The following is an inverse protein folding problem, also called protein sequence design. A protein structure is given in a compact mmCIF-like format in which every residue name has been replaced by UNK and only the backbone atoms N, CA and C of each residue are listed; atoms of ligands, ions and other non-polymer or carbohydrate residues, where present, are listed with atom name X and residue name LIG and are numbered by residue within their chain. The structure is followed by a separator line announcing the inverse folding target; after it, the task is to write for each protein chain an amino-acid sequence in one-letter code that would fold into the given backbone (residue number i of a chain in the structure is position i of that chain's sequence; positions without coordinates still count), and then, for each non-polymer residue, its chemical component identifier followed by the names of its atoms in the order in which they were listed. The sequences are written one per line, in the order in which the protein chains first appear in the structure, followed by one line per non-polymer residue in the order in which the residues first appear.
data_IF_792034835689
#
_entry.id   IF_792034835689
#
_cell.length_a   1.000
_cell.length_b   1.000
_cell.length_c   1.000
_cell.angle_alpha   90.00
_cell.angle_beta   90.00
_cell.angle_gamma   90.00
#
_symmetry.space_group_name_H-M   'P 1'
#
loop_
_entity.id
_entity.type
_entity.pdbx_description
1 polymer ?
#
# COMPACT_ATOMS: atom_id res chain seq x y z
N UNK A 1 3.71 -0.82 -12.79
CA UNK A 1 2.16 -0.63 -13.06
C UNK A 1 1.88 -0.70 -11.21
N UNK A 2 2.38 -1.12 -10.28
CA UNK A 2 1.90 -1.10 -8.96
C UNK A 2 1.99 0.71 -8.41
N UNK A 3 3.34 0.82 -8.80
CA UNK A 3 2.85 2.62 -8.31
C UNK A 3 1.56 3.54 -8.53
N UNK A 4 1.35 3.16 -10.03
CA UNK A 4 0.06 3.41 -10.40
C UNK A 4 -1.13 2.99 -9.73
N UNK A 5 -1.04 1.40 -10.22
CA UNK A 5 -2.07 1.37 -8.90
C UNK A 5 -2.42 1.58 -7.12
N UNK A 6 -1.62 2.10 -6.85
CA UNK A 6 -1.17 2.95 -5.56
C UNK A 6 -2.30 3.97 -5.84
N UNK A 7 -1.30 4.98 -6.55
CA UNK A 7 -1.80 6.11 -7.12
C UNK A 7 -3.62 5.46 -7.03
N UNK A 8 -3.92 4.94 -8.42
CA UNK A 8 -5.06 5.03 -8.59
C UNK A 8 -6.05 4.39 -7.55
N UNK A 9 -5.80 3.79 -6.42
CA UNK A 9 -6.37 3.48 -4.92
C UNK A 9 -6.74 4.76 -3.76
N UNK A 10 -5.46 5.22 -3.88
CA UNK A 10 -5.75 7.08 -3.37
C UNK A 10 -6.76 7.40 -3.60
N UNK A 11 -6.54 7.59 -5.28
CA UNK A 11 -7.28 9.05 -5.69
C UNK A 11 -8.72 8.68 -5.66
N UNK A 12 -9.60 7.14 -6.33
CA UNK A 12 -10.35 6.50 -6.16
C UNK A 12 -10.78 6.20 -4.63
N UNK A 13 -10.26 5.98 -3.45
CA UNK A 13 -10.85 5.98 -1.99
C UNK A 13 -11.42 4.18 -2.01
N UNK A 14 -10.94 3.27 -3.02
CA UNK A 14 -11.32 2.44 -2.87
C UNK A 14 -10.91 1.18 -1.95
N UNK A 15 -9.71 2.00 -1.18
CA UNK A 15 -9.29 0.85 -0.37
C UNK A 15 -8.60 1.69 1.08
N UNK A 16 -9.66 2.11 1.88
CA UNK A 16 -9.62 3.41 2.92
C UNK A 16 -8.46 2.41 4.10
N UNK A 17 -8.25 0.86 4.31
CA UNK A 17 -6.90 0.75 4.68
C UNK A 17 -5.22 1.14 4.60
N UNK A 18 -5.53 1.39 2.81
CA UNK A 18 -4.28 1.71 2.17
C UNK A 18 -4.49 3.24 2.61
N UNK A 19 -5.32 3.97 2.46
CA UNK A 19 -5.32 5.64 2.65
C UNK A 19 -5.06 5.62 4.11
N UNK A 20 -5.56 5.13 4.62
CA UNK A 20 -5.07 5.27 6.23
C UNK A 20 -3.08 4.79 6.69
N UNK A 21 -3.13 3.88 6.06
CA UNK A 21 -1.49 3.48 6.11
C UNK A 21 -0.39 4.80 5.27
N UNK A 22 -0.98 5.29 3.89
CA UNK A 22 -0.82 6.53 3.34
C UNK A 22 -0.28 7.79 4.06
N UNK A 23 -1.66 8.08 5.10
CA UNK A 23 -1.59 9.08 5.81
C UNK A 23 -0.88 8.95 7.11
N UNK A 24 -0.87 8.01 7.41
CA UNK A 24 0.21 7.44 8.72
C UNK A 24 1.71 7.89 8.35
N UNK A 25 2.03 7.10 7.38
CA UNK A 25 3.00 7.69 6.89
C UNK A 25 3.42 9.33 6.73
N UNK A 26 2.45 9.40 5.86
CA UNK A 26 2.64 11.19 5.09
C UNK A 26 2.73 11.98 6.93
N UNK A 27 2.12 11.76 8.07
CA UNK A 27 2.20 12.33 9.02
C UNK A 27 3.66 12.62 9.34
N UNK A 28 4.28 11.16 9.44
CA UNK A 28 5.33 10.84 9.92
C UNK A 28 6.22 11.86 8.97
N UNK A 29 6.01 12.58 8.35
CA UNK A 29 6.86 13.93 7.25
C UNK A 29 7.38 13.12 6.54
N UNK A 30 6.96 12.00 5.69
CA UNK A 30 8.14 11.32 4.59
C UNK A 30 7.90 11.86 3.34
N UNK A 31 8.61 11.75 2.27
CA UNK A 31 8.14 12.38 0.72
C UNK A 31 7.24 11.88 0.72
N UNK A 32 6.41 12.23 -0.37
CA UNK A 32 5.51 11.64 -1.16
C UNK A 32 5.74 9.78 -2.03
N UNK A 33 7.30 10.37 -2.29
CA UNK A 33 7.64 9.11 -3.39
C UNK A 33 7.88 8.32 -2.32
N UNK A 34 8.81 8.19 -1.02
CA UNK A 34 8.83 7.15 -0.63
C UNK A 34 7.32 6.35 0.46
N UNK A 35 6.45 7.47 0.53
CA UNK A 35 4.92 6.40 1.26
C UNK A 35 4.53 6.06 -0.01
N UNK A 36 4.43 6.29 -1.51
CA UNK A 36 3.63 5.67 -2.22
C UNK A 36 4.41 4.27 -2.55
N UNK A 37 5.58 4.37 -2.32
CA UNK A 37 6.67 3.35 -2.48
C UNK A 37 6.39 2.17 -1.62
N UNK A 38 6.06 2.88 0.22
CA UNK A 38 6.10 1.80 1.53
C UNK A 38 4.50 1.14 0.99
N UNK A 39 3.63 1.62 0.63
CA UNK A 39 2.27 1.24 0.22
C UNK A 39 2.31 0.30 -1.37
N UNK A 40 3.41 0.40 -1.62
CA UNK A 40 3.26 -0.60 -3.24
C UNK A 40 4.08 -1.87 -2.48
N UNK A 41 5.03 -1.21 -1.69
CA UNK A 41 5.97 -2.46 -1.08
C UNK A 41 4.66 -3.51 -0.02
N UNK A 42 3.78 -3.17 0.61
CA UNK A 42 2.76 -3.39 1.58
C UNK A 42 1.79 -4.83 0.72
N UNK A 43 1.41 -3.90 -0.62
CA UNK A 43 0.61 -4.73 -1.43
C UNK A 43 0.83 -5.93 -2.08
N UNK A 44 2.31 -5.52 -2.26
CA UNK A 44 3.44 -6.76 -2.59
C UNK A 44 3.61 -7.73 -1.98
N UNK A 45 3.95 -7.56 -0.82
CA UNK A 45 3.56 -8.58 0.38
C UNK A 45 2.44 -9.16 1.02
N UNK A 46 0.98 -8.63 0.63
CA UNK A 46 0.40 -9.26 0.38
C UNK A 46 -0.02 -10.14 -0.40
N UNK A 47 0.06 -9.85 -1.18
CA UNK A 47 -0.23 -11.45 -2.93
C UNK A 47 0.93 -11.50 -3.06
N UNK A 48 2.10 -12.04 -2.38
CA UNK A 48 2.86 -12.88 -2.02
C UNK A 48 2.65 -13.78 -1.09
N UNK A 49 1.92 -13.32 0.04
CA UNK A 49 1.45 -14.23 1.19
C UNK A 49 0.33 -15.26 0.47
N UNK A 50 -0.30 -14.19 -0.16
CA UNK A 50 -1.62 -15.31 -0.94
C UNK A 50 -1.27 -16.13 -1.78
N UNK A 51 -0.09 -15.95 -2.61
CA UNK A 51 0.01 -16.96 -3.97
C UNK A 51 1.16 -17.37 -3.22
N UNK A 52 2.03 -17.65 -1.90
CA UNK A 52 3.06 -18.10 -2.08
C UNK A 52 3.06 -19.09 -1.15
N UNK A 53 2.04 -18.34 -0.53
CA UNK A 53 1.78 -19.05 1.16
C UNK A 53 0.41 -19.77 1.24
N UNK A 54 -0.50 -19.15 0.23
CA UNK A 54 -1.92 -19.59 0.81
C UNK A 54 -2.75 -19.25 1.70
N UNK A 55 -2.34 -17.80 2.53
CA UNK A 55 -2.52 -17.42 3.70
C UNK A 55 -2.97 -16.39 3.31
N UNK A 56 -3.81 -15.59 4.11
CA UNK A 56 -4.14 -13.64 4.36
C UNK A 56 -2.74 -13.04 4.88
N UNK A 57 -2.14 -12.40 4.26
CA UNK A 57 -0.87 -11.63 4.87
C UNK A 57 -1.42 -11.15 6.34
N UNK A 58 -0.82 -11.54 7.49
CA UNK A 58 -0.78 -11.17 9.20
C UNK A 58 0.00 -9.37 9.25
N UNK A 59 -0.85 -8.74 9.12
CA UNK A 59 0.24 -7.35 9.01
C UNK A 59 0.43 -6.27 9.90
#
# INVERSE_FOLDING_TARGET
ALYVAVQCGLRKGVNERLKAYYDKKRKEGKPYKVVVIACANKLLHHVHAILVKGEPYKA
#
